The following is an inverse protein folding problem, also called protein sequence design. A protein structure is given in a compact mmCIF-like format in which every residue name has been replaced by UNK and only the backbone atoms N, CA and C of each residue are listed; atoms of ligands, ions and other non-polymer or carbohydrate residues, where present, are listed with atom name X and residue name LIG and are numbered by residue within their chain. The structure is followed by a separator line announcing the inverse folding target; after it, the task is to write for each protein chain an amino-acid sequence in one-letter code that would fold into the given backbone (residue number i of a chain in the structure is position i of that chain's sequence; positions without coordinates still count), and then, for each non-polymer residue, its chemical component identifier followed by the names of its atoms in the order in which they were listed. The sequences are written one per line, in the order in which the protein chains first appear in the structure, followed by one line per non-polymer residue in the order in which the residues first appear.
data_IF_123105220884
#
_entry.id   IF_123105220884
#
_cell.length_a   1.000
_cell.length_b   1.000
_cell.length_c   1.000
_cell.angle_alpha   90.00
_cell.angle_beta   90.00
_cell.angle_gamma   90.00
#
_symmetry.space_group_name_H-M   'P 1'
#
loop_
_entity.id
_entity.type
_entity.pdbx_description
1 polymer ?
#
# COMPACT_ATOMS: atom_id res chain seq x y z
N UNK A 1 -7.68 17.15 -2.22
CA UNK A 1 -5.90 16.94 -1.50
C UNK A 1 -5.97 17.36 -0.17
N UNK A 2 -6.77 17.93 0.27
CA UNK A 2 -6.80 17.92 1.63
C UNK A 2 -6.44 16.48 2.72
N UNK A 3 -7.44 15.16 2.26
CA UNK A 3 -6.71 14.17 2.76
C UNK A 3 -5.68 13.13 2.40
N UNK A 4 -4.61 13.66 1.36
CA UNK A 4 -3.28 13.75 1.59
C UNK A 4 -2.43 14.76 2.64
N UNK A 5 -2.73 15.99 2.74
CA UNK A 5 -2.14 17.04 3.49
C UNK A 5 -2.17 16.58 5.01
N UNK A 6 -3.71 15.97 5.59
CA UNK A 6 -3.89 15.16 7.03
C UNK A 6 -2.74 14.19 7.08
N UNK A 7 -2.93 12.91 6.33
CA UNK A 7 -1.76 12.27 6.14
C UNK A 7 -0.58 12.46 6.54
N UNK A 8 -0.13 13.63 5.26
CA UNK A 8 1.64 14.03 6.28
C UNK A 8 1.55 14.73 6.65
N UNK A 9 0.85 15.40 7.67
CA UNK A 9 1.31 16.31 8.73
C UNK A 9 0.69 15.40 10.38
N UNK A 10 0.51 14.21 9.89
CA UNK A 10 0.02 12.93 11.07
C UNK A 10 -1.38 13.40 11.65
N UNK A 11 -2.31 14.41 10.88
CA UNK A 11 -3.81 14.54 11.84
C UNK A 11 -4.32 13.40 11.69
N UNK A 12 -4.48 12.71 10.62
CA UNK A 12 -4.83 11.57 9.96
C UNK A 12 -4.44 10.22 10.51
N UNK A 13 -5.47 9.34 11.07
CA UNK A 13 -5.31 7.88 11.56
C UNK A 13 -4.62 7.30 10.32
N UNK A 14 -4.97 7.32 9.45
CA UNK A 14 -4.13 6.74 8.51
C UNK A 14 -2.48 7.49 8.44
N UNK A 15 -1.15 6.24 9.17
CA UNK A 15 -0.19 7.18 8.63
C UNK A 15 0.36 6.54 7.06
N UNK A 16 1.61 7.48 7.05
CA UNK A 16 2.26 7.22 5.75
C UNK A 16 3.08 5.31 5.67
N UNK A 17 3.39 5.29 7.15
CA UNK A 17 3.87 3.92 7.53
C UNK A 17 2.80 2.76 7.32
N UNK A 18 1.72 2.90 7.74
CA UNK A 18 0.08 1.85 7.60
C UNK A 18 -0.01 2.18 6.17
N UNK A 19 0.12 3.18 5.15
CA UNK A 19 -0.47 3.05 3.93
C UNK A 19 0.78 2.15 3.56
N UNK A 20 2.29 2.49 3.42
CA UNK A 20 3.61 2.09 2.98
C UNK A 20 3.40 0.07 3.86
N UNK A 21 2.85 -0.28 4.55
CA UNK A 21 2.68 -1.21 5.36
C UNK A 21 1.97 -2.21 4.47
N UNK A 22 0.56 -1.82 3.82
CA UNK A 22 -0.83 -2.02 3.55
C UNK A 22 -0.04 -2.79 2.28
N UNK A 23 0.61 -2.09 1.24
CA UNK A 23 0.65 -1.98 -0.10
C UNK A 23 2.10 -2.77 -0.41
N UNK A 24 2.74 -3.13 0.46
CA UNK A 24 4.07 -3.80 0.25
C UNK A 24 3.80 -5.30 1.28
N UNK A 25 3.22 -5.56 2.33
CA UNK A 25 3.14 -6.40 3.29
C UNK A 25 2.06 -7.32 3.26
N UNK A 26 0.27 -6.57 3.47
CA UNK A 26 -0.55 -7.19 4.14
C UNK A 26 -0.80 -7.57 2.82
N UNK A 27 -1.01 -6.89 1.83
CA UNK A 27 -1.62 -6.87 0.74
C UNK A 27 -1.18 -7.79 -0.27
N UNK A 28 -0.14 -8.02 -0.34
CA UNK A 28 1.17 -9.12 -0.51
C UNK A 28 0.92 -10.42 -0.03
N UNK A 29 0.87 -10.81 1.10
CA UNK A 29 0.38 -12.01 2.22
C UNK A 29 -1.12 -12.31 2.05
N UNK A 30 -2.05 -11.39 1.97
CA UNK A 30 -3.93 -11.57 1.82
C UNK A 30 -4.08 -11.66 0.35
N UNK A 31 -3.34 -11.33 -0.48
CA UNK A 31 -3.71 -10.95 -1.77
C UNK A 31 -5.30 -10.36 -1.89
N UNK A 32 -4.70 -8.49 -1.87
CA UNK A 32 -5.93 -7.80 -1.17
C UNK A 32 -6.38 -7.74 -2.61
N UNK A 33 -7.65 -7.51 -3.05
CA UNK A 33 -8.30 -7.61 -4.37
C UNK A 33 -9.46 -6.83 -3.81
N UNK A 34 -9.92 -6.14 -4.90
CA UNK A 34 -11.49 -5.09 -4.74
C UNK A 34 -12.09 -4.49 -5.70
N UNK A 35 -13.42 -3.63 -6.29
CA UNK A 35 -13.71 -3.73 -7.04
C UNK A 35 -13.74 -2.39 -6.98
N UNK A 36 -12.98 -1.71 -8.24
CA UNK A 36 -13.20 0.05 -8.68
C UNK A 36 -13.36 0.37 -9.39
N UNK A 37 -14.51 1.58 -9.81
CA UNK A 37 -14.52 2.40 -10.86
C UNK A 37 -14.19 1.71 -12.23
N UNK A 38 -14.03 1.01 -13.50
CA UNK A 38 -13.28 1.37 -14.30
C UNK A 38 -12.77 2.51 -15.04
N UNK A 39 -11.74 2.71 -15.44
CA UNK A 39 -11.04 4.02 -15.46
C UNK A 39 -11.34 4.48 -17.18
N UNK A 40 -11.39 3.27 -18.10
CA UNK A 40 -11.80 3.06 -19.16
C UNK A 40 -13.43 2.45 -19.47
N UNK A 41 -14.37 2.82 -20.55
CA UNK A 41 -15.66 2.28 -20.92
C UNK A 41 -15.42 0.69 -20.95
N UNK A 42 -15.67 0.41 -19.92
CA UNK A 42 -15.44 -1.47 -19.82
C UNK A 42 -17.03 -1.72 -19.89
N UNK A 43 -17.51 -2.29 -20.81
CA UNK A 43 -18.97 -2.73 -20.54
C UNK A 43 -18.95 -4.18 -19.94
N UNK A 44 -18.39 -4.49 -18.84
CA UNK A 44 -17.58 -5.75 -17.99
C UNK A 44 -18.93 -5.09 -16.72
N UNK A 45 -19.47 -6.13 -16.49
CA UNK A 45 -20.31 -6.53 -15.10
C UNK A 45 -19.35 -7.24 -14.21
N UNK A 46 -19.14 -7.20 -13.16
CA UNK A 46 -18.92 -7.62 -12.24
C UNK A 46 -19.44 -7.97 -10.89
N UNK A 47 -20.17 -9.09 -10.43
CA UNK A 47 -20.71 -9.33 -9.24
C UNK A 47 -22.23 -8.31 -9.36
N UNK A 48 -22.77 -8.27 -10.48
CA UNK A 48 -24.13 -7.53 -10.40
C UNK A 48 -23.67 -6.30 -10.97
N UNK A 49 -22.61 -5.68 -10.33
CA UNK A 49 -22.28 -4.22 -10.97
C UNK A 49 -21.52 -3.34 -12.26
N UNK A 50 -22.16 -2.67 -12.98
CA UNK A 50 -21.49 -2.21 -14.41
C UNK A 50 -20.32 -1.13 -14.33
N UNK A 51 -19.41 -1.16 -15.19
CA UNK A 51 -18.08 -0.53 -15.15
C UNK A 51 -17.59 -0.63 -14.01
N UNK A 52 -17.49 -1.93 -13.73
CA UNK A 52 -16.26 -2.05 -12.38
C UNK A 52 -15.06 -2.89 -12.84
N UNK A 53 -14.07 -2.75 -12.31
CA UNK A 53 -12.65 -3.36 -13.06
C UNK A 53 -12.47 -3.73 -11.44
N UNK A 54 -11.47 -4.76 -11.73
CA UNK A 54 -11.01 -5.58 -10.65
C UNK A 54 -9.30 -5.29 -9.96
N UNK A 55 -9.14 -4.66 -8.94
CA UNK A 55 -7.84 -4.11 -8.78
C UNK A 55 -7.35 -4.77 -7.63
N UNK A 56 -6.08 -5.33 -8.03
CA UNK A 56 -5.34 -6.26 -7.22
C UNK A 56 -4.11 -5.22 -6.72
N UNK A 57 -3.97 -4.97 -5.46
CA UNK A 57 -3.25 -3.69 -4.91
C UNK A 57 -1.34 -4.36 -5.35
N UNK A 58 -1.59 -5.45 -4.52
CA UNK A 58 0.24 -5.75 -4.51
C UNK A 58 0.75 -5.63 -6.53
N UNK A 59 -0.26 -6.12 -6.96
CA UNK A 59 0.25 -5.87 -8.46
C UNK A 59 0.33 -4.73 -9.03
N UNK A 60 -0.60 -3.69 -8.60
CA UNK A 60 -0.71 -2.59 -9.21
C UNK A 60 0.46 -1.74 -8.75
N UNK A 61 0.59 -1.80 -7.88
CA UNK A 61 1.66 -1.24 -6.67
C UNK A 61 2.97 -1.79 -7.55
N UNK A 62 3.52 -2.92 -7.50
CA UNK A 62 4.79 -3.17 -7.92
C UNK A 62 5.04 -2.69 -9.48
N UNK A 63 3.69 -2.48 -10.35
CA UNK A 63 3.82 -2.22 -11.93
C UNK A 63 4.01 -0.47 -11.77
N UNK A 64 3.42 0.24 -11.08
CA UNK A 64 3.94 1.60 -10.78
C UNK A 64 5.30 1.63 -10.32
N UNK A 65 6.02 0.82 -9.36
CA UNK A 65 7.27 0.86 -9.11
C UNK A 65 8.04 0.64 -10.39
N UNK A 66 7.76 0.04 -11.39
CA UNK A 66 8.53 -0.35 -12.96
C UNK A 66 8.15 0.69 -13.57
N UNK A 67 7.29 1.46 -13.53
CA UNK A 67 6.61 2.76 -14.49
C UNK A 67 7.53 3.65 -13.88
N UNK A 68 7.24 4.17 -12.69
CA UNK A 68 7.54 5.65 -12.21
C UNK A 68 9.13 5.09 -11.76
N UNK A 69 9.58 4.21 -11.66
CA UNK A 69 10.89 4.05 -10.67
C UNK A 69 10.85 3.95 -9.61
N UNK A 70 11.47 3.62 -8.62
CA UNK A 70 11.72 3.82 -6.79
C UNK A 70 11.54 5.14 -6.72
N UNK A 71 12.23 5.68 -7.83
CA UNK A 71 12.35 7.62 -7.60
C UNK A 71 11.24 8.17 -7.38
N UNK A 72 9.93 7.79 -8.47
CA UNK A 72 9.60 8.54 -8.80
C UNK A 72 7.89 8.07 -8.33
N UNK A 73 8.10 7.32 -7.34
CA UNK A 73 6.94 6.36 -6.60
C UNK A 73 7.44 5.86 -5.25
N UNK A 74 6.93 7.18 -4.45
CA UNK A 74 7.67 7.10 -2.86
C UNK A 74 6.54 7.90 -2.09
N UNK A 75 5.90 7.01 -1.59
CA UNK A 75 5.45 7.54 -0.36
C UNK A 75 6.09 8.57 0.44
N UNK A 76 7.49 8.30 1.09
CA UNK A 76 8.30 9.13 1.78
C UNK A 76 8.68 10.19 1.00
N UNK A 77 8.14 11.09 1.44
CA UNK A 77 9.22 12.71 1.02
C UNK A 77 10.74 12.60 1.02
N UNK A 78 11.86 11.65 0.93
CA UNK A 78 12.85 11.53 1.06
C UNK A 78 13.84 12.35 -0.07
N UNK A 79 13.48 12.91 -1.15
CA UNK A 79 14.17 13.47 -2.17
C UNK A 79 14.31 14.64 -2.29
N UNK A 80 14.54 15.30 -3.32
CA UNK A 80 14.81 17.18 -4.20
C UNK A 80 12.67 17.09 -4.03
N UNK A 81 12.62 17.94 -2.81
CA UNK A 81 11.44 18.84 -2.06
C UNK A 81 11.13 20.11 -3.32
N UNK A 82 9.96 19.81 -3.71
CA UNK A 82 9.34 21.06 -4.37
C UNK A 82 8.19 21.64 -3.61
N UNK A 83 7.94 22.84 -3.83
CA UNK A 83 7.27 23.37 -3.04
C UNK A 83 5.54 23.43 -3.83
N UNK A 84 4.62 23.18 -3.16
CA UNK A 84 3.32 23.23 -4.45
C UNK A 84 2.40 24.03 -3.75
N UNK A 85 1.83 25.09 -4.81
CA UNK A 85 1.09 25.63 -3.84
C UNK A 85 -0.41 25.20 -4.05
N UNK A 86 -0.89 25.35 -2.48
CA UNK A 86 -1.81 24.06 -2.03
C UNK A 86 -3.47 25.04 -1.61
N UNK A 87 -3.28 26.35 -0.77
CA UNK A 87 -4.64 27.30 -0.84
C UNK A 87 -3.82 29.12 -0.32
N UNK A 88 -4.42 29.77 -0.90
CA UNK A 88 -3.69 31.21 -0.52
C UNK A 88 -2.25 31.21 -0.59
N UNK A 89 -2.28 31.57 0.33
CA UNK A 89 -0.22 32.00 0.78
C UNK A 89 0.44 30.54 1.50
N UNK A 90 -0.42 29.45 1.16
CA UNK A 90 0.20 28.10 2.09
C UNK A 90 0.48 27.14 0.92
N UNK A 91 2.02 26.68 1.07
CA UNK A 91 2.95 26.18 0.39
C UNK A 91 2.87 24.49 1.15
N UNK A 92 2.80 23.45 -0.06
CA UNK A 92 3.13 22.37 0.37
C UNK A 92 4.70 21.89 -0.14
N UNK A 93 5.53 21.66 0.92
CA UNK A 93 6.83 20.72 0.53
C UNK A 93 6.97 19.84 0.30
N UNK A 94 6.95 18.80 -1.02
CA UNK A 94 6.75 17.36 -1.12
C UNK A 94 7.55 17.50 -2.22
N UNK A 95 7.04 15.75 -3.06
CA UNK A 95 8.38 15.62 -3.51
C UNK A 95 7.52 15.12 -5.12
N UNK A 96 7.92 15.09 -5.94
CA UNK A 96 7.16 14.23 -7.31
C UNK A 96 7.17 13.03 -6.70
N UNK A 97 7.37 12.05 -6.21
CA UNK A 97 7.35 10.67 -5.68
C UNK A 97 6.25 10.73 -4.90
N UNK A 98 5.97 11.43 -4.35
CA UNK A 98 5.09 11.05 -2.87
C UNK A 98 3.49 12.01 -3.80
N UNK A 99 3.67 12.64 -4.61
CA UNK A 99 2.75 13.05 -5.21
C UNK A 99 2.27 12.12 -5.89
N UNK A 100 2.62 11.14 -7.12
CA UNK A 100 2.61 10.09 -7.65
C UNK A 100 2.10 8.92 -6.89
N UNK A 101 2.27 9.16 -5.61
CA UNK A 101 1.80 8.11 -4.75
C UNK A 101 0.55 8.12 -4.66
N UNK A 102 0.26 9.25 -3.80
CA UNK A 102 -1.04 9.67 -3.33
C UNK A 102 -2.05 9.78 -4.26
N UNK A 103 -1.20 9.98 -5.77
CA UNK A 103 -2.55 10.17 -7.01
C UNK A 103 -3.01 8.74 -7.15
N UNK A 104 -1.96 8.24 -7.28
CA UNK A 104 -2.10 6.82 -7.39
C UNK A 104 -3.09 5.65 -5.98
N UNK A 105 -2.80 6.06 -5.08
CA UNK A 105 -3.68 5.38 -4.12
C UNK A 105 -4.93 5.97 -3.92
N UNK A 106 -5.21 7.22 -4.14
CA UNK A 106 -6.38 7.83 -4.19
C UNK A 106 -7.43 7.70 -5.60
N UNK A 107 -6.91 7.64 -6.65
CA UNK A 107 -7.49 6.79 -7.82
C UNK A 107 -7.89 5.79 -7.44
N UNK A 108 -6.89 4.74 -7.22
CA UNK A 108 -7.35 3.37 -6.82
C UNK A 108 -7.72 3.09 -5.33
N UNK A 109 -8.21 3.98 -4.77
CA UNK A 109 -9.59 3.93 -3.51
C UNK A 109 -8.68 2.80 -2.52
N UNK A 110 -7.15 3.03 -2.36
CA UNK A 110 -5.93 2.54 -1.23
C UNK A 110 -6.46 3.03 -0.23
N UNK A 111 -6.87 4.05 -0.07
CA UNK A 111 -7.12 5.05 1.53
C UNK A 111 -8.40 4.38 2.46
N UNK A 112 -9.54 4.11 1.29
CA UNK A 112 -11.09 3.80 1.68
C UNK A 112 -10.64 2.40 2.46
N UNK A 113 -9.97 1.70 1.22
CA UNK A 113 -9.75 0.38 1.76
C UNK A 113 -9.25 -0.05 3.17
N UNK A 114 -7.90 0.91 3.16
CA UNK A 114 -7.43 1.18 4.83
C UNK A 114 -7.67 1.35 5.87
N UNK A 115 -9.06 2.83 5.80
CA UNK A 115 -9.95 2.97 6.63
C UNK A 115 -11.14 1.87 7.10
N UNK A 116 -11.61 0.97 6.11
CA UNK A 116 -12.34 0.45 6.33
C UNK A 116 -11.88 -1.14 7.33
N UNK A 117 -10.76 -1.57 7.09
CA UNK A 117 -9.61 -2.58 7.67
C UNK A 117 -8.33 -2.10 8.19
N UNK A 118 -8.45 -0.99 8.98
CA UNK A 118 -7.64 -0.17 9.61
C UNK A 118 -6.80 -1.00 10.91
N UNK A 119 -7.55 -1.34 11.45
CA UNK A 119 -7.72 -2.27 12.78
C UNK A 119 -6.55 -4.08 12.57
N UNK A 120 -7.31 -4.26 11.10
CA UNK A 120 -6.46 -5.67 10.78
C UNK A 120 -5.12 -5.76 10.05
N UNK A 121 -4.52 -4.48 9.60
CA UNK A 121 -3.82 -3.81 8.74
C UNK A 121 -2.42 -3.59 9.87
N UNK A 122 -3.14 -2.57 10.82
CA UNK A 122 -2.48 -2.43 12.47
C UNK A 122 -1.57 -3.44 13.29
N UNK A 123 -2.92 -4.01 13.34
CA UNK A 123 -2.27 -5.56 14.09
C UNK A 123 -1.61 -6.65 13.51
N UNK A 124 -1.51 -6.91 12.01
CA UNK A 124 -0.65 -7.45 11.35
C UNK A 124 1.11 -6.71 11.31
N UNK A 125 1.06 -5.42 11.40
CA UNK A 125 2.04 -4.43 10.85
C UNK A 125 2.63 -4.82 12.69
N UNK A 126 2.11 -4.43 13.53
CA UNK A 126 2.43 -4.53 15.39
C UNK A 126 3.24 -6.12 15.66
N UNK A 127 2.36 -7.23 14.85
CA UNK A 127 2.56 -8.13 14.91
C UNK A 127 4.13 -8.81 14.74
N UNK A 128 4.47 -8.28 13.43
CA UNK A 128 5.58 -8.48 12.64
C UNK A 128 7.38 -7.73 13.51
N UNK A 129 6.77 -6.61 13.73
CA UNK A 129 7.19 -5.53 14.37
C UNK A 129 7.84 -6.04 15.75
N UNK A 130 7.32 -6.89 16.30
CA UNK A 130 7.23 -7.40 17.43
C UNK A 130 8.29 -9.03 17.20
N UNK A 131 8.77 -9.34 16.50
CA UNK A 131 9.11 -10.56 16.33
C UNK A 131 10.65 -10.38 16.42
N UNK A 132 10.83 -9.17 16.33
CA UNK A 132 12.48 -8.90 16.50
C UNK A 132 12.83 -9.00 17.76
N UNK A 133 11.96 -9.19 19.22
CA UNK A 133 12.37 -8.76 20.51
C UNK A 133 12.02 -10.09 21.12
N UNK A 134 11.76 -11.15 20.84
CA UNK A 134 11.85 -12.54 21.50
C UNK A 134 13.35 -13.11 22.04
N UNK A 135 13.88 -12.72 21.13
CA UNK A 135 15.24 -13.27 21.13
C UNK A 135 16.32 -13.09 22.16
N UNK A 136 15.54 -11.90 23.31
CA UNK A 136 16.72 -11.55 24.55
C UNK A 136 16.24 -12.23 25.82
N UNK A 137 15.42 -13.36 26.31
CA UNK A 137 15.02 -13.55 27.35
C UNK A 137 16.01 -15.18 27.01
N UNK A 138 16.54 -16.10 26.78
CA UNK A 138 17.75 -16.98 26.83
C UNK A 138 18.55 -16.05 27.83
N UNK A 139 18.49 -16.95 29.12
CA UNK A 139 19.88 -16.65 30.24
C UNK A 139 20.73 -17.72 30.15
N UNK A 140 21.95 -17.49 28.85
CA UNK A 140 23.00 -17.81 29.13
C UNK A 140 23.64 -18.77 27.14
N UNK A 141 24.00 -17.68 26.94
CA UNK A 141 25.17 -18.06 25.70
C UNK A 141 25.70 -16.40 25.64
N UNK A 142 26.70 -15.76 26.37
CA UNK A 142 27.42 -14.39 25.90
C UNK A 142 28.47 -15.28 24.80
N UNK A 143 28.11 -15.17 23.39
CA UNK A 143 28.54 -15.23 22.45
C UNK A 143 28.99 -13.63 21.25
N UNK A 144 30.29 -13.20 21.95
CA UNK A 144 30.32 -11.90 21.33
C UNK A 144 30.76 -12.06 19.69
N UNK A 145 29.95 -12.54 19.31
CA UNK A 145 29.83 -12.67 17.78
C UNK A 145 27.92 -12.20 16.71
N UNK A 146 28.22 -10.94 17.37
CA UNK A 146 26.91 -10.13 16.84
C UNK A 146 26.86 -10.13 15.12
N UNK A 147 26.87 -11.50 14.30
CA UNK A 147 27.01 -10.77 12.99
C UNK A 147 25.35 -10.51 12.78
N UNK A 148 25.33 -9.13 12.10
CA UNK A 148 24.23 -8.67 11.67
C UNK A 148 23.03 -10.05 10.85
N UNK A 149 22.01 -10.11 11.50
CA UNK A 149 21.06 -10.86 11.11
C UNK A 149 21.08 -10.75 9.15
N UNK A 150 20.55 -11.78 8.47
CA UNK A 150 20.25 -11.04 7.04
C UNK A 150 19.38 -10.55 6.74
N UNK A 151 18.74 -10.07 5.84
CA UNK A 151 17.72 -9.29 5.38
C UNK A 151 16.57 -10.80 5.03
N UNK A 152 15.71 -10.80 6.09
CA UNK A 152 14.76 -12.01 5.73
C UNK A 152 13.47 -11.48 4.65
N UNK A 153 12.20 -11.68 4.00
CA UNK A 153 11.40 -11.34 4.14
C UNK A 153 10.37 -11.20 5.11
N UNK A 154 9.60 -10.28 5.29
CA UNK A 154 8.50 -10.12 6.31
C UNK A 154 7.15 -10.58 5.88
N UNK A 155 6.76 -10.42 4.67
CA UNK A 155 5.82 -11.24 4.64
C UNK A 155 6.08 -12.36 2.94
N UNK A 156 5.46 -13.52 3.09
CA UNK A 156 5.19 -14.29 2.14
C UNK A 156 4.22 -13.92 0.89
N UNK A 157 4.43 -14.14 -0.43
CA UNK A 157 3.14 -13.43 -1.35
C UNK A 157 2.52 -14.90 -1.27
N UNK A 158 1.01 -14.10 -1.34
CA UNK A 158 -0.18 -15.24 -1.56
C UNK A 158 0.10 -16.18 -2.93
N UNK A 159 0.59 -15.50 -3.96
CA UNK A 159 0.60 -15.81 -5.38
C UNK A 159 1.86 -16.87 -5.27
N UNK A 160 2.26 -17.17 -4.33
CA UNK A 160 3.56 -18.74 -4.01
C UNK A 160 2.17 -20.08 -4.19
N UNK A 161 1.45 -19.60 -3.70
CA UNK A 161 0.20 -21.00 -3.92
C UNK A 161 -0.87 -20.55 -4.40
N UNK A 162 -1.51 -22.25 -5.08
CA UNK A 162 -2.38 -21.70 -6.11
C UNK A 162 -3.96 -21.76 -5.38
N UNK A 163 -4.58 -20.41 -5.52
CA UNK A 163 -5.30 -19.71 -4.90
C UNK A 163 -6.72 -19.69 -5.98
N UNK A 164 -8.06 -20.39 -5.50
CA UNK A 164 -9.04 -20.77 -6.16
C UNK A 164 -10.21 -19.69 -6.14
N UNK A 165 -10.72 -19.09 -6.94
CA UNK A 165 -11.57 -17.93 -6.79
C UNK A 165 -13.18 -18.15 -7.99
N UNK A 166 -13.90 -17.91 -7.62
CA UNK A 166 -15.32 -17.70 -8.50
C UNK A 166 -15.67 -16.79 -8.42
N UNK A 167 -15.84 -16.10 -9.65
CA UNK A 167 -15.94 -15.20 -10.24
C UNK A 167 -16.84 -14.86 -11.30
N UNK A 168 -18.13 -14.22 -11.27
CA UNK A 168 -18.89 -14.24 -12.63
C UNK A 168 -18.72 -12.75 -12.71
N UNK A 169 -17.83 -12.99 -14.48
CA UNK A 169 -17.99 -11.62 -15.40
C UNK A 169 -18.91 -12.10 -16.67
N UNK A 170 -19.79 -10.44 -17.20
CA UNK A 170 -20.71 -10.70 -18.22
C UNK A 170 -19.84 -9.20 -19.22
N UNK A 171 -19.58 -9.94 -20.06
CA UNK A 171 -19.02 -9.24 -21.17
C UNK A 171 -20.21 -8.93 -22.24
N UNK A 172 -20.49 -7.25 -22.00
CA UNK A 172 -21.14 -6.62 -22.90
C UNK A 172 -20.98 -5.88 -23.91
N UNK A 173 -21.36 -6.37 -25.34
CA UNK A 173 -21.02 -5.65 -26.28
C UNK A 173 -21.83 -4.10 -26.94
N UNK A 174 -21.91 -3.72 -27.09
CA UNK A 174 -22.80 -2.30 -27.57
C UNK A 174 -22.54 -2.51 -29.11
#
# INVERSE_FOLDING_TARGET
MEKMMNIINGESRISLRIIDWFVTNFAKKNFTVYSIPAKNRCSTVYNGEENMERFKVFNSYKLELKAYSKIRFDPFSRRERIMIPYADETYLETTIGQLNFFKWAIENRVLEYIDEHYEAIEADMNSRNSISKKNVDEPGETTDNKTRKKREELSVSACKTIKKEIVKIVVKFN
#
